data_IF_352929031136
#
_entry.id   IF_352929031136
#
_cell.length_a   1.000
_cell.length_b   1.000
_cell.length_c   1.000
_cell.angle_alpha   90.00
_cell.angle_beta   90.00
_cell.angle_gamma   90.00
#
_symmetry.space_group_name_H-M   'P 1'
#
loop_
_entity.id
_entity.type
_entity.pdbx_description
1 polymer ?
#
# COMPACT_ATOMS: atom_id res chain seq x y z
N UNK A 1 13.81 -15.46 71.54
CA UNK A 1 12.84 -14.53 71.32
C UNK A 1 12.97 -14.13 69.65
N UNK A 2 12.60 -15.08 68.71
CA UNK A 2 12.38 -14.57 67.63
C UNK A 2 11.75 -13.37 67.07
N UNK A 3 12.25 -13.24 66.09
CA UNK A 3 11.65 -11.56 65.35
C UNK A 3 12.24 -11.97 64.00
N UNK A 4 11.28 -12.70 62.79
CA UNK A 4 11.70 -12.85 61.77
C UNK A 4 10.37 -12.35 60.96
N UNK A 5 10.84 -10.27 60.73
CA UNK A 5 10.15 -9.85 59.41
C UNK A 5 10.53 -10.20 58.04
N UNK A 6 9.48 -11.20 57.29
CA UNK A 6 9.39 -11.50 56.06
C UNK A 6 8.80 -10.43 55.10
N UNK A 7 9.91 -9.74 54.47
CA UNK A 7 9.29 -8.69 53.43
C UNK A 7 8.76 -9.63 52.27
N UNK A 8 7.33 -9.53 51.92
CA UNK A 8 6.99 -9.83 50.90
C UNK A 8 6.77 -8.95 49.84
N UNK A 9 7.51 -9.10 48.74
CA UNK A 9 7.65 -8.34 47.40
C UNK A 9 6.30 -8.92 46.55
N UNK A 10 5.32 -7.99 46.48
CA UNK A 10 4.33 -8.36 45.24
C UNK A 10 4.97 -8.37 44.42
N UNK A 11 5.12 -9.06 43.39
CA UNK A 11 4.99 -8.83 41.78
C UNK A 11 3.60 -8.83 41.92
N UNK A 12 3.28 -7.55 40.87
CA UNK A 12 2.06 -7.28 40.11
C UNK A 12 2.37 -8.31 39.05
N UNK A 13 0.68 -8.91 38.68
CA UNK A 13 0.51 -10.12 38.01
C UNK A 13 0.91 -9.38 36.41
N UNK A 14 1.85 -9.26 35.67
CA UNK A 14 2.33 -9.50 34.34
C UNK A 14 1.20 -10.34 33.47
N UNK A 15 0.19 -10.70 33.94
CA UNK A 15 -1.07 -11.40 33.03
C UNK A 15 -2.21 -10.35 32.52
N UNK A 16 -2.64 -9.34 33.58
CA UNK A 16 -3.42 -8.26 33.44
C UNK A 16 -2.91 -7.18 32.17
N UNK A 17 -1.74 -7.08 32.20
CA UNK A 17 -1.06 -6.24 30.68
C UNK A 17 -0.94 -7.29 29.42
N UNK A 18 -0.55 -8.43 29.57
CA UNK A 18 -1.03 -9.69 28.40
C UNK A 18 -2.44 -9.53 28.30
N UNK A 19 -3.10 -9.66 28.95
CA UNK A 19 -4.63 -9.69 28.92
C UNK A 19 -5.42 -8.44 28.35
N UNK A 20 -4.66 -7.35 28.63
CA UNK A 20 -5.62 -5.99 27.97
C UNK A 20 -4.96 -5.67 26.87
N UNK A 21 -3.78 -6.21 26.17
CA UNK A 21 -3.32 -6.24 24.95
C UNK A 21 -3.88 -7.51 23.92
N UNK A 22 -4.47 -8.59 24.28
CA UNK A 22 -5.24 -9.56 24.07
C UNK A 22 -6.71 -8.96 23.47
N UNK A 23 -6.84 -8.14 24.79
CA UNK A 23 -8.67 -7.26 24.75
C UNK A 23 -8.84 -5.96 23.28
N UNK A 24 -7.54 -5.33 23.69
CA UNK A 24 -7.42 -4.35 22.50
C UNK A 24 -6.97 -4.77 20.98
N UNK A 25 -6.25 -5.88 20.92
CA UNK A 25 -5.67 -6.24 19.71
C UNK A 25 -6.46 -7.73 19.01
N UNK A 26 -7.47 -8.27 19.42
CA UNK A 26 -7.84 -9.50 19.97
C UNK A 26 -9.23 -10.49 19.42
N UNK A 27 -9.89 -9.30 18.37
CA UNK A 27 -10.63 -9.64 17.16
C UNK A 27 -9.67 -9.40 15.89
N UNK A 28 -9.28 -10.42 15.71
CA UNK A 28 -9.12 -10.41 14.22
C UNK A 28 -9.67 -10.01 13.53
N UNK A 29 -10.11 -9.19 12.86
CA UNK A 29 -11.29 -9.02 11.75
C UNK A 29 -10.83 -9.47 10.53
N UNK A 30 -11.94 -10.23 10.40
CA UNK A 30 -12.23 -11.33 9.52
C UNK A 30 -11.41 -10.60 7.99
N UNK A 31 -10.90 -11.42 7.03
CA UNK A 31 -10.12 -10.70 5.97
C UNK A 31 -11.19 -10.33 4.93
N UNK A 32 -11.19 -9.22 4.51
CA UNK A 32 -12.20 -8.95 3.75
C UNK A 32 -11.44 -8.86 2.17
N UNK A 33 -12.88 -9.72 1.76
CA UNK A 33 -12.21 -10.08 0.49
C UNK A 33 -11.72 -8.82 -0.91
N UNK A 34 -10.24 -8.76 -1.54
CA UNK A 34 -10.34 -7.47 -2.38
C UNK A 34 -10.14 -8.17 -3.65
N UNK A 35 -10.36 -7.42 -4.90
CA UNK A 35 -10.72 -7.33 -5.89
C UNK A 35 -8.97 -7.52 -6.15
N UNK A 36 -7.99 -7.26 -6.04
CA UNK A 36 -6.82 -8.12 -6.36
C UNK A 36 -6.58 -9.34 -5.91
N UNK A 37 -7.69 -10.17 -5.05
CA UNK A 37 -7.17 -11.60 -5.24
C UNK A 37 -7.39 -12.30 -5.91
N UNK A 38 -8.24 -12.66 -7.32
CA UNK A 38 -8.73 -13.73 -8.53
C UNK A 38 -7.11 -13.50 -8.98
N UNK A 39 -6.44 -11.76 -8.93
CA UNK A 39 -5.19 -11.67 -9.71
C UNK A 39 -3.86 -12.22 -9.26
N UNK A 40 -3.76 -11.99 -7.77
CA UNK A 40 -2.69 -12.55 -7.34
C UNK A 40 -2.77 -14.27 -7.21
N UNK A 41 -3.66 -14.77 -7.31
CA UNK A 41 -4.00 -16.31 -7.52
C UNK A 41 -3.62 -16.83 -9.29
N UNK A 42 -4.02 -16.10 -9.82
CA UNK A 42 -3.45 -16.04 -11.68
C UNK A 42 -2.15 -15.83 -11.76
N UNK A 43 -1.87 -14.73 -11.04
CA UNK A 43 -0.54 -15.06 -11.04
C UNK A 43 1.03 -15.46 -10.38
N UNK A 44 -0.18 -16.10 -8.89
CA UNK A 44 0.85 -17.41 -8.31
C UNK A 44 0.88 -18.55 -9.14
N UNK A 45 -0.36 -18.45 -10.07
CA UNK A 45 -0.42 -19.65 -10.61
C UNK A 45 0.68 -19.49 -12.04
N UNK A 46 0.93 -18.52 -12.37
CA UNK A 46 1.99 -18.31 -13.45
C UNK A 46 3.12 -18.42 -13.36
N UNK A 47 3.63 -17.49 -12.66
CA UNK A 47 5.13 -17.03 -11.85
C UNK A 47 5.46 -17.73 -10.66
N UNK A 48 6.92 -17.37 -10.55
CA UNK A 48 7.79 -18.21 -9.48
C UNK A 48 7.57 -17.26 -8.22
N UNK A 49 7.14 -15.97 -8.43
CA UNK A 49 6.97 -14.97 -7.31
C UNK A 49 6.09 -14.06 -7.58
N UNK A 50 4.91 -12.97 -6.68
CA UNK A 50 4.54 -12.00 -7.14
C UNK A 50 5.41 -11.16 -5.93
N UNK A 51 5.35 -10.01 -6.59
CA UNK A 51 5.34 -8.47 -5.53
C UNK A 51 4.30 -7.57 -5.26
N UNK A 52 3.74 -7.71 -4.24
CA UNK A 52 2.75 -7.19 -3.94
C UNK A 52 3.19 -5.53 -3.40
N UNK A 53 2.65 -4.53 -4.48
CA UNK A 53 3.33 -3.46 -3.85
C UNK A 53 1.70 -2.19 -3.84
N UNK A 54 1.78 -1.12 -2.87
CA UNK A 54 0.93 -0.27 -2.58
C UNK A 54 1.00 0.70 -1.33
N UNK A 55 0.80 1.20 -1.58
CA UNK A 55 0.58 2.53 -0.21
C UNK A 55 0.88 1.88 1.00
N UNK A 56 1.04 2.32 2.28
CA UNK A 56 1.14 2.18 3.38
C UNK A 56 -0.26 1.58 3.78
N UNK A 57 -0.68 0.81 5.03
CA UNK A 57 -2.06 0.62 5.19
C UNK A 57 -3.05 0.22 4.40
N UNK A 58 -3.05 0.06 3.34
CA UNK A 58 -3.57 -0.87 2.23
C UNK A 58 -4.09 -2.06 2.29
N UNK A 59 -3.21 -2.66 3.23
CA UNK A 59 -3.65 -4.61 3.35
C UNK A 59 -3.26 -5.05 2.91
N UNK A 60 -1.91 -4.92 2.08
CA UNK A 60 -0.65 -5.74 1.19
C UNK A 60 -0.69 -6.78 2.16
N UNK A 61 0.30 -6.59 3.48
CA UNK A 61 0.38 -7.89 4.83
C UNK A 61 -1.19 -8.45 4.84
N UNK A 62 -1.93 -8.14 4.68
CA UNK A 62 -3.45 -9.18 4.97
C UNK A 62 -3.57 -9.83 3.47
N UNK A 63 -3.50 -9.47 2.86
CA UNK A 63 -3.98 -9.97 1.64
C UNK A 63 -2.70 -11.27 1.08
N UNK A 64 -1.05 -10.67 1.41
CA UNK A 64 0.16 -11.61 1.46
C UNK A 64 0.02 -12.86 2.34
N UNK A 65 -0.70 -12.67 3.54
CA UNK A 65 -1.06 -14.16 4.33
C UNK A 65 -2.22 -14.61 4.22
N UNK A 66 -3.36 -13.92 3.56
CA UNK A 66 -4.73 -14.91 3.07
C UNK A 66 -4.12 -16.10 2.12
N UNK A 67 -3.34 -15.72 1.10
CA UNK A 67 -2.73 -16.68 0.38
C UNK A 67 -1.28 -17.53 0.60
N UNK A 68 -0.79 -17.04 1.33
CA UNK A 68 0.64 -17.82 1.79
C UNK A 68 0.41 -18.83 2.87
N UNK A 69 0.91 -19.76 2.45
CA UNK A 69 1.03 -21.10 3.80
C UNK A 69 1.92 -20.92 4.96
N UNK A 70 3.18 -19.95 4.55
CA UNK A 70 4.00 -19.48 5.61
C UNK A 70 4.69 -18.07 5.26
N UNK A 71 5.06 -17.49 6.45
CA UNK A 71 5.28 -16.31 6.45
C UNK A 71 6.39 -15.78 7.53
N UNK A 72 7.25 -14.81 6.80
CA UNK A 72 8.15 -14.53 7.87
C UNK A 72 8.06 -12.50 7.41
N UNK A 73 8.16 -11.83 8.97
CA UNK A 73 7.81 -10.56 8.76
C UNK A 73 9.56 -9.71 9.13
N UNK A 74 9.77 -9.15 8.57
CA UNK A 74 11.94 -8.28 8.69
C UNK A 74 11.54 -7.09 9.55
N UNK A 75 10.58 -6.70 9.24
CA UNK A 75 10.09 -5.67 10.35
C UNK A 75 9.83 -6.13 11.94
N UNK A 76 9.26 -7.45 12.15
CA UNK A 76 9.47 -8.13 13.65
C UNK A 76 10.01 -7.58 14.28
N UNK A 77 11.55 -7.59 14.03
CA UNK A 77 12.75 -7.44 14.99
C UNK A 77 13.90 -7.14 13.99
N UNK A 78 14.92 -6.40 14.84
CA UNK A 78 16.31 -6.25 14.44
C UNK A 78 16.70 -7.80 13.74
N UNK A 79 16.49 -8.44 14.83
CA UNK A 79 17.50 -9.85 14.51
C UNK A 79 17.14 -10.55 13.67
N UNK A 80 15.52 -10.57 12.85
CA UNK A 80 14.99 -11.47 11.59
C UNK A 80 15.71 -10.58 10.69
N UNK A 81 16.55 -9.40 10.38
CA UNK A 81 16.98 -8.76 8.92
C UNK A 81 18.62 -9.30 9.79
N UNK A 82 18.99 -9.43 10.79
CA UNK A 82 20.18 -9.98 10.94
C UNK A 82 20.61 -11.61 10.63
N UNK A 83 19.61 -12.08 10.97
CA UNK A 83 19.40 -13.70 10.03
C UNK A 83 19.38 -13.45 9.23
N UNK A 84 18.61 -12.61 8.00
CA UNK A 84 18.05 -12.46 6.49
C UNK A 84 19.96 -12.44 5.80
N UNK A 85 20.75 -11.39 7.03
CA UNK A 85 22.05 -11.34 6.45
C UNK A 85 22.94 -12.47 6.49
N UNK A 86 22.93 -12.95 7.63
CA UNK A 86 23.59 -14.03 7.78
C UNK A 86 23.11 -15.45 7.22
N UNK A 87 22.54 -16.04 7.17
CA UNK A 87 21.60 -17.14 6.51
C UNK A 87 20.51 -17.07 5.53
N UNK A 88 20.79 -16.11 4.57
CA UNK A 88 19.30 -15.99 4.14
C UNK A 88 18.43 -17.13 3.65
N UNK A 89 18.97 -18.62 3.16
CA UNK A 89 18.25 -19.68 3.20
C UNK A 89 17.18 -19.71 4.12
N UNK A 90 17.57 -20.00 5.44
CA UNK A 90 16.57 -19.77 6.74
C UNK A 90 15.43 -18.79 6.48
N UNK A 91 15.82 -17.61 6.34
CA UNK A 91 14.32 -17.09 5.82
C UNK A 91 13.49 -17.41 4.52
N UNK A 92 14.32 -18.00 3.41
CA UNK A 92 13.42 -18.90 2.43
C UNK A 92 12.85 -20.01 3.11
N UNK A 93 13.03 -20.88 3.90
CA UNK A 93 12.52 -21.91 4.03
C UNK A 93 11.26 -21.61 4.92
N UNK A 94 9.87 -22.92 4.31
CA UNK A 94 8.49 -22.68 4.41
C UNK A 94 8.11 -23.01 3.19
N UNK A 95 6.85 -23.80 3.82
CA UNK A 95 5.50 -24.01 3.20
C UNK A 95 5.63 -23.12 2.01
N UNK A 96 5.49 -23.12 0.64
CA UNK A 96 4.62 -22.23 -0.65
C UNK A 96 3.41 -22.23 -0.84
N UNK A 97 2.84 -20.92 -0.85
CA UNK A 97 3.74 -20.00 -1.36
C UNK A 97 3.83 -18.95 -0.05
N UNK A 98 5.18 -18.48 -0.07
CA UNK A 98 5.67 -17.87 1.34
C UNK A 98 6.10 -16.61 0.97
N UNK A 99 5.33 -16.16 2.72
CA UNK A 99 5.41 -14.45 2.13
C UNK A 99 6.42 -13.85 3.21
N UNK A 100 7.02 -13.00 1.75
CA UNK A 100 8.33 -12.08 3.08
C UNK A 100 7.83 -10.89 2.70
N UNK A 101 7.21 -10.46 4.02
CA UNK A 101 6.72 -9.15 4.39
C UNK A 101 7.82 -7.87 4.85
N UNK A 102 7.41 -6.72 4.03
CA UNK A 102 8.14 -5.71 4.32
C UNK A 102 9.57 -6.05 3.61
N UNK A 103 9.73 -6.74 3.02
CA UNK A 103 11.25 -6.87 1.90
C UNK A 103 11.91 -5.88 1.73
N UNK A 104 11.83 -4.63 1.54
CA UNK A 104 12.69 -3.47 1.25
C UNK A 104 13.34 -3.24 2.41
N UNK A 105 12.99 -3.74 3.61
CA UNK A 105 13.98 -3.69 4.68
C UNK A 105 15.60 -5.00 4.50
N UNK A 106 15.49 -6.05 3.55
CA UNK A 106 16.10 -6.78 2.99
C UNK A 106 16.62 -6.51 1.86
N UNK A 107 16.91 -5.83 0.90
CA UNK A 107 16.91 -5.68 -0.63
C UNK A 107 18.14 -6.79 -1.22
N UNK A 108 18.96 -6.78 -0.67
CA UNK A 108 19.92 -8.06 -1.22
C UNK A 108 18.98 -9.42 -1.45
N UNK A 109 18.13 -9.44 -0.64
CA UNK A 109 17.20 -11.11 -0.88
C UNK A 109 16.55 -11.08 -2.10
N UNK A 110 16.72 -9.72 -3.34
CA UNK A 110 15.61 -9.97 -4.06
C UNK A 110 16.43 -11.02 -5.11
N UNK A 111 18.04 -10.54 -5.34
CA UNK A 111 18.62 -11.71 -6.48
C UNK A 111 18.76 -13.07 -5.38
N UNK A 112 18.73 -13.34 -4.40
CA UNK A 112 18.96 -14.53 -3.75
C UNK A 112 17.42 -15.62 -4.08
N UNK A 113 16.40 -14.82 -3.80
CA UNK A 113 15.02 -15.21 -4.12
C UNK A 113 15.18 -15.65 -5.33
N UNK A 114 15.25 -14.86 -6.88
CA UNK A 114 15.32 -14.76 -7.82
C UNK A 114 16.26 -16.07 -8.11
N UNK A 115 17.16 -16.30 -7.69
CA UNK A 115 17.89 -17.94 -7.85
C UNK A 115 17.40 -18.66 -7.16
N UNK A 116 16.67 -18.50 -6.44
CA UNK A 116 15.65 -19.91 -5.61
C UNK A 116 14.64 -20.46 -6.40
N UNK A 117 13.89 -19.29 -7.25
CA UNK A 117 13.06 -19.66 -7.74
C UNK A 117 13.29 -20.52 -9.45
N UNK A 118 14.75 -19.65 -9.71
CA UNK A 118 15.10 -20.61 -10.51
C UNK A 118 15.84 -22.14 -10.46
N UNK A 119 16.32 -22.14 -9.42
CA UNK A 119 17.02 -24.00 -8.50
C UNK A 119 15.39 -24.42 -8.82
N UNK A 120 14.33 -23.65 -7.76
CA UNK A 120 13.52 -24.94 -7.48
C UNK A 120 12.06 -25.15 -9.18
N UNK A 121 12.10 -24.03 -10.23
CA UNK A 121 11.40 -24.25 -11.42
C UNK A 121 10.18 -24.53 -10.89
N UNK A 122 9.78 -23.44 -10.10
CA UNK A 122 8.06 -24.17 -10.10
C UNK A 122 7.38 -22.77 -9.73
N UNK A 123 6.02 -22.82 -10.25
CA UNK A 123 5.53 -21.41 -9.99
C UNK A 123 4.52 -21.49 -8.45
N UNK A 124 4.54 -19.98 -7.79
CA UNK A 124 3.68 -19.58 -6.86
C UNK A 124 4.41 -20.26 -5.35
N UNK A 125 6.07 -19.51 -5.53
CA UNK A 125 6.88 -20.06 -4.32
C UNK A 125 7.12 -18.52 -3.42
N UNK A 126 6.84 -17.83 -3.90
CA UNK A 126 6.96 -16.75 -3.22
C UNK A 126 5.85 -15.47 -3.53
N UNK A 127 5.69 -14.80 -2.04
CA UNK A 127 4.92 -13.57 -2.43
C UNK A 127 5.61 -12.26 -1.60
N UNK A 128 5.85 -11.40 -2.32
CA UNK A 128 7.08 -10.42 -1.78
C UNK A 128 5.82 -8.94 -1.11
N UNK A 129 5.90 -8.47 0.10
CA UNK A 129 5.00 -7.18 0.34
C UNK A 129 5.92 -5.39 0.79
N UNK A 130 5.77 -4.95 0.38
CA UNK A 130 6.62 -3.76 0.33
C UNK A 130 5.67 -2.41 0.35
N UNK A 131 6.12 -1.25 1.29
CA UNK A 131 5.48 -0.05 0.79
C UNK A 131 6.29 0.78 0.11
N UNK A 132 7.35 0.62 -0.44
CA UNK A 132 7.82 1.74 -1.35
C UNK A 132 8.47 0.73 -2.99
N UNK A 133 8.77 1.30 -3.72
CA UNK A 133 9.18 0.74 -4.87
C UNK A 133 10.83 0.86 -4.19
N UNK A 134 11.83 -0.14 -4.21
CA UNK A 134 12.94 -0.04 -3.76
C UNK A 134 13.35 0.92 -5.14
N UNK A 135 14.63 1.69 -4.98
CA UNK A 135 15.26 2.77 -5.80
C UNK A 135 15.99 1.17 -6.23
N UNK A 136 16.23 2.08 -7.66
CA UNK A 136 16.29 0.77 -8.82
C UNK A 136 18.01 1.17 -8.32
N UNK A 137 18.63 0.10 -7.36
CA UNK A 137 19.79 -0.08 -7.14
C UNK A 137 20.45 -1.00 -8.88
N UNK A 138 21.33 -0.62 -9.10
CA UNK A 138 21.89 -1.17 -10.73
C UNK A 138 22.72 -2.23 -10.08
N UNK A 139 22.26 -3.04 -8.79
CA UNK A 139 23.15 -4.25 -8.77
C UNK A 139 22.16 -5.14 -8.48
N UNK A 140 20.33 -4.53 -8.67
CA UNK A 140 19.67 -5.92 -8.31
C UNK A 140 18.78 -5.40 -10.24
N UNK A 141 18.90 -7.12 -10.46
CA UNK A 141 17.96 -7.73 -11.79
C UNK A 141 16.85 -7.54 -11.48
N UNK A 142 16.32 -7.19 -12.92
CA UNK A 142 14.49 -6.95 -12.75
C UNK A 142 14.16 -8.12 -12.65
N UNK A 143 14.02 -9.06 -12.47
CA UNK A 143 13.69 -9.92 -11.75
C UNK A 143 12.73 -10.65 -13.20
N UNK A 144 12.41 -9.89 -14.24
CA UNK A 144 11.99 -10.47 -15.72
C UNK A 144 11.43 -11.67 -16.02
N UNK A 145 10.28 -12.04 -15.50
CA UNK A 145 9.87 -13.98 -16.23
C UNK A 145 9.97 -14.60 -14.69
N UNK A 146 10.48 -14.04 -13.85
CA UNK A 146 10.32 -14.44 -12.40
C UNK A 146 9.19 -13.99 -11.48
N UNK A 147 9.24 -12.76 -11.41
CA UNK A 147 8.46 -11.92 -10.66
C UNK A 147 6.83 -11.14 -11.74
N UNK A 148 6.17 -11.37 -10.96
CA UNK A 148 4.87 -10.40 -11.61
C UNK A 148 4.82 -9.13 -10.17
N UNK A 149 4.40 -7.73 -10.82
CA UNK A 149 4.36 -6.95 -9.69
C UNK A 149 2.51 -7.17 -10.02
N UNK A 150 2.21 -6.91 -8.51
CA UNK A 150 0.90 -6.59 -8.54
C UNK A 150 0.59 -5.36 -7.49
N UNK A 151 0.06 -4.22 -7.96
CA UNK A 151 -0.34 -2.99 -7.67
C UNK A 151 -1.62 -3.34 -6.74
N UNK A 152 -1.63 -3.27 -5.35
CA UNK A 152 -2.65 -3.26 -4.39
C UNK A 152 -2.91 -1.40 -4.04
N UNK A 153 -4.09 -1.04 -4.56
CA UNK A 153 -4.78 -0.02 -3.80
C UNK A 153 -5.34 0.00 -2.22
N UNK A 154 -5.52 1.21 -2.16
CA UNK A 154 -7.19 1.53 -1.04
C UNK A 154 -8.54 0.71 -1.50
N UNK A 155 -9.34 0.58 -0.95
CA UNK A 155 -10.24 -0.32 -0.57
C UNK A 155 -11.42 0.53 -1.77
N UNK A 156 -12.51 -0.58 -2.86
CA UNK A 156 -13.13 0.13 -3.53
C UNK A 156 -14.60 0.15 -2.72
N UNK A 157 -15.50 1.16 -2.70
CA UNK A 157 -16.81 1.36 -2.07
C UNK A 157 -17.68 -0.57 -2.33
N UNK A 158 -17.36 -1.29 -3.20
CA UNK A 158 -17.94 -2.52 -3.28
C UNK A 158 -17.33 -3.32 -2.20
N UNK A 159 -15.42 -3.49 -1.95
CA UNK A 159 -14.98 -3.77 -0.88
C UNK A 159 -15.28 -3.49 0.27
N UNK A 160 -15.51 -1.86 0.66
CA UNK A 160 -15.86 -1.64 1.52
C UNK A 160 -17.24 -1.72 1.99
N UNK A 161 -18.05 -2.43 0.86
CA UNK A 161 -19.67 -2.87 1.21
C UNK A 161 -20.58 -2.10 1.10
N UNK A 162 -20.19 -0.42 0.60
CA UNK A 162 -21.51 0.93 0.40
C UNK A 162 -21.86 0.36 -1.54
N UNK A 163 -21.22 -0.20 -1.82
CA UNK A 163 -21.90 -0.19 -3.36
C UNK A 163 -22.35 -1.67 -3.11
N UNK A 164 -23.34 -2.06 -4.17
CA UNK A 164 -23.85 -3.18 -4.38
C UNK A 164 -23.04 -4.14 -5.47
N UNK A 165 -22.14 -3.33 -6.21
CA UNK A 165 -21.56 -3.77 -7.57
C UNK A 165 -22.80 -3.98 -8.45
N UNK A 166 -24.08 -3.42 -8.83
CA UNK A 166 -24.57 -3.91 -9.98
C UNK A 166 -24.20 -3.54 -10.79
N UNK A 167 -23.27 -2.61 -11.46
CA UNK A 167 -23.16 -2.03 -12.20
C UNK A 167 -21.62 -2.38 -12.63
N UNK A 168 -21.13 -3.36 -13.61
CA UNK A 168 -19.54 -3.50 -13.69
C UNK A 168 -19.21 -2.50 -15.26
N UNK A 169 -18.13 -2.42 -15.18
CA UNK A 169 -17.48 -2.05 -17.05
C UNK A 169 -17.76 -3.30 -17.95
N UNK A 170 -17.49 -4.35 -17.36
CA UNK A 170 -18.16 -5.56 -18.32
C UNK A 170 -19.29 -5.51 -18.95
N UNK A 171 -20.36 -5.41 -18.02
CA UNK A 171 -22.00 -5.67 -18.42
C UNK A 171 -22.17 -4.31 -19.24
N UNK A 172 -21.51 -2.95 -19.41
CA UNK A 172 -21.92 -1.71 -20.14
C UNK A 172 -21.10 -2.28 -21.11
N UNK A 173 -20.33 -3.12 -21.25
CA UNK A 173 -19.52 -3.42 -22.76
C UNK A 173 -20.17 -4.50 -23.23
N UNK A 174 -20.68 -5.07 -22.65
CA UNK A 174 -21.36 -5.93 -23.37
C UNK A 174 -22.75 -5.41 -23.86
N UNK A 175 -23.04 -4.63 -23.54
CA UNK A 175 -24.52 -3.65 -24.00
C UNK A 175 -25.58 -4.42 -22.67
N UNK A 176 -25.91 -4.56 -21.96
CA UNK A 176 -26.53 -5.15 -21.32
C UNK A 176 -27.43 -4.42 -20.72
N UNK A 177 -28.47 -4.42 -20.78
CA UNK A 177 -29.57 -3.28 -20.10
C UNK A 177 -29.52 -3.64 -18.78
N UNK A 178 -29.60 -2.26 -17.87
CA UNK A 178 -29.00 -1.95 -16.83
C UNK A 178 -30.45 -1.35 -16.20
N UNK A 179 -31.51 -2.35 -16.28
CA UNK A 179 -33.13 -1.89 -15.17
C UNK A 179 -32.76 -1.96 -13.93
N UNK A 180 -33.53 -1.27 -13.24
CA UNK A 180 -34.10 -1.42 -11.85
C UNK A 180 -32.50 -1.13 -11.45
N UNK A 181 -31.63 -0.72 -11.59
CA UNK A 181 -30.33 -0.43 -10.67
C UNK A 181 -30.28 1.06 -10.04
N UNK A 182 -30.31 1.22 -8.61
CA UNK A 182 -30.39 2.08 -8.09
C UNK A 182 -29.50 1.64 -6.71
N UNK A 183 -29.04 3.22 -5.90
CA UNK A 183 -28.38 2.87 -4.78
C UNK A 183 -28.83 3.54 -3.64
N UNK A 184 -29.26 2.90 -2.38
CA UNK A 184 -29.95 3.44 -1.46
C UNK A 184 -28.66 4.57 -0.65
N UNK A 185 -27.23 5.40 -1.24
CA UNK A 185 -26.25 5.78 -0.72
C UNK A 185 -27.05 7.36 -1.07
N UNK A 186 -27.32 8.26 0.02
CA UNK A 186 -27.34 9.71 0.02
C UNK A 186 -25.95 10.51 -0.54
N UNK A 187 -25.98 11.64 -1.00
CA UNK A 187 -25.38 12.58 -1.15
C UNK A 187 -24.17 12.88 0.30
N UNK A 188 -24.93 12.45 1.55
CA UNK A 188 -24.16 12.56 2.59
C UNK A 188 -23.45 11.60 3.07
N UNK A 189 -23.91 10.02 2.83
CA UNK A 189 -23.19 9.12 2.80
C UNK A 189 -21.99 9.01 1.47
N UNK A 190 -21.91 9.28 0.89
CA UNK A 190 -20.87 9.39 -0.24
C UNK A 190 -19.77 10.70 -0.04
N UNK A 191 -20.45 11.48 1.03
CA UNK A 191 -19.00 12.47 1.47
C UNK A 191 -18.70 11.57 2.50
N UNK A 192 -18.97 11.40 3.38
CA UNK A 192 -18.83 10.45 4.73
C UNK A 192 -17.48 9.54 4.10
N UNK A 193 -17.71 8.75 3.18
CA UNK A 193 -17.20 7.70 2.47
C UNK A 193 -15.75 8.11 1.71
N UNK A 194 -16.22 9.70 0.88
CA UNK A 194 -15.07 9.84 0.81
C UNK A 194 -14.15 10.83 1.91
N UNK A 195 -14.74 10.98 2.60
CA UNK A 195 -14.07 11.15 3.97
C UNK A 195 -12.69 9.89 4.79
N UNK A 196 -13.66 9.46 4.86
CA UNK A 196 -13.02 7.76 5.27
C UNK A 196 -12.11 7.41 4.69
N UNK A 197 -12.48 7.29 3.15
CA UNK A 197 -11.08 7.07 2.51
C UNK A 197 -11.12 5.33 2.52
N UNK A 198 -10.62 4.74 1.42
CA UNK A 198 -10.39 3.54 1.48
C UNK A 198 -9.68 1.98 1.97
N UNK A 199 -8.94 3.03 3.44
CA UNK A 199 -8.18 2.30 4.35
C UNK A 199 -9.05 0.99 5.20
N UNK A 200 -8.89 0.28 4.74
CA UNK A 200 -9.39 -1.12 5.94
C UNK A 200 -9.42 -1.16 6.96
N UNK A 201 -8.53 -0.22 7.94
CA UNK A 201 -8.50 -0.29 9.18
C UNK A 201 -9.78 0.75 10.18
N UNK A 202 -10.63 1.75 8.48
CA UNK A 202 -11.20 2.73 8.98
C UNK A 202 -12.85 2.56 8.61
N UNK A 203 -13.07 0.78 7.77
CA UNK A 203 -14.12 0.54 7.25
C UNK A 203 -15.22 0.37 8.78
N UNK A 204 -14.86 0.17 9.27
CA UNK A 204 -16.53 0.08 10.55
C UNK A 204 -15.72 1.56 12.02
N UNK A 205 -15.06 2.53 11.56
CA UNK A 205 -14.69 3.91 12.54
C UNK A 205 -15.75 4.57 12.05
N UNK A 206 -15.93 5.74 13.35
CA UNK A 206 -16.23 6.94 13.11
C UNK A 206 -15.60 7.52 11.73
N UNK A 207 -16.45 8.69 11.48
CA UNK A 207 -15.76 9.68 10.60
C UNK A 207 -14.66 10.45 11.07
N UNK A 208 -15.22 10.63 12.61
CA UNK A 208 -13.97 11.83 13.46
C UNK A 208 -12.64 10.95 13.78
N UNK A 209 -13.09 9.84 13.50
CA UNK A 209 -11.60 8.78 14.00
C UNK A 209 -11.07 8.74 12.70
N UNK A 210 -11.85 8.55 11.89
CA UNK A 210 -11.51 8.59 10.24
C UNK A 210 -10.55 9.95 9.66
N UNK A 211 -11.10 11.10 10.04
CA UNK A 211 -10.46 12.48 9.88
C UNK A 211 -9.07 12.77 10.91
N UNK A 212 -9.20 12.08 11.74
CA UNK A 212 -8.20 12.01 12.89
C UNK A 212 -6.77 11.04 12.10
N UNK A 213 -6.89 9.81 12.15
CA UNK A 213 -6.18 9.06 11.21
C UNK A 213 -5.59 9.40 9.93
N UNK A 214 -6.93 10.18 8.83
CA UNK A 214 -5.76 10.57 7.65
C UNK A 214 -5.36 11.98 7.83
N UNK A 215 -5.52 13.01 8.88
CA UNK A 215 -4.46 14.06 9.03
C UNK A 215 -3.36 14.01 9.68
N UNK A 216 -2.93 12.06 10.48
CA UNK A 216 -2.07 11.61 10.26
C UNK A 216 -0.90 11.29 9.90
N UNK A 217 -1.60 9.87 9.24
CA UNK A 217 -1.19 9.38 7.94
C UNK A 217 -0.48 10.69 6.76
N UNK A 218 -1.22 11.89 6.43
CA UNK A 218 -0.39 13.15 5.50
C UNK A 218 0.19 13.73 6.28
N UNK A 219 0.69 13.85 7.43
CA UNK A 219 1.56 14.45 8.15
C UNK A 219 2.69 13.06 8.35
N UNK A 220 2.96 12.09 8.37
CA UNK A 220 3.38 10.84 8.69
C UNK A 220 4.36 10.73 7.00
N UNK A 221 2.77 10.91 6.30
CA UNK A 221 3.79 11.12 4.52
C UNK A 221 4.81 12.51 4.43
N UNK A 222 4.74 13.07 4.47
CA UNK A 222 5.19 14.45 4.60
C UNK A 222 6.82 14.82 5.20
N UNK A 223 6.93 14.35 6.57
CA UNK A 223 7.52 14.10 7.24
C UNK A 223 8.49 13.35 7.24
N UNK A 224 8.45 12.15 7.00
CA UNK A 224 9.26 11.30 7.02
C UNK A 224 9.35 9.84 5.78
N UNK A 225 8.21 9.70 5.56
CA UNK A 225 7.81 8.51 4.88
C UNK A 225 8.63 8.54 3.33
N UNK A 226 8.53 9.59 2.68
CA UNK A 226 9.06 10.16 1.94
C UNK A 226 10.27 10.72 1.70
N UNK A 227 11.21 10.99 2.60
CA UNK A 227 12.62 10.70 3.07
C UNK A 227 13.12 9.80 3.25
N UNK A 228 11.97 8.62 3.98
CA UNK A 228 13.21 7.34 4.07
C UNK A 228 13.25 6.79 2.81
N UNK A 229 11.65 6.98 2.10
CA UNK A 229 11.48 5.88 0.75
C UNK A 229 12.18 6.87 -0.19
N UNK A 230 12.45 7.39 -0.58
CA UNK A 230 12.98 8.19 -1.42
C UNK A 230 14.92 8.94 -1.71
N UNK A 231 15.24 8.64 -0.22
CA UNK A 231 16.25 9.68 0.12
C UNK A 231 16.77 11.25 -0.18
N UNK A 232 15.22 11.49 -0.76
CA UNK A 232 15.33 12.80 -1.30
C UNK A 232 15.18 13.34 0.47
N UNK A 233 15.18 14.81 0.49
CA UNK A 233 14.76 15.81 1.98
C UNK A 233 13.57 17.01 1.14
N UNK A 234 12.56 16.93 1.63
CA UNK A 234 11.52 18.05 0.77
C UNK A 234 10.97 18.56 2.06
N UNK A 235 10.39 20.35 1.60
CA UNK A 235 10.15 20.97 2.18
C UNK A 235 8.29 20.82 2.39
N UNK A 236 8.17 19.84 3.94
CA UNK A 236 6.92 19.87 4.37
C UNK A 236 5.93 20.85 4.24
N UNK A 237 5.95 22.13 4.07
CA UNK A 237 4.93 22.77 3.80
C UNK A 237 4.66 22.80 2.39
N UNK A 238 5.52 22.85 1.50
CA UNK A 238 5.36 22.98 0.18
C UNK A 238 5.03 21.69 0.00
N UNK A 239 5.31 20.47 0.40
CA UNK A 239 4.60 19.35 -0.28
C UNK A 239 3.90 19.11 0.38
N UNK A 240 2.93 19.45 1.58
CA UNK A 240 1.08 19.40 1.79
C UNK A 240 0.64 20.48 1.08
N UNK A 241 1.41 22.02 0.59
CA UNK A 241 0.65 22.06 -0.56
C UNK A 241 0.11 21.97 -1.83
N UNK A 242 1.10 21.33 -2.41
CA UNK A 242 1.21 20.36 -3.30
C UNK A 242 0.25 19.22 -3.23
N UNK A 243 -0.03 18.73 -1.79
CA UNK A 243 -0.91 17.46 -1.73
C UNK A 243 -2.34 18.02 -1.61
N UNK A 244 -2.33 19.39 -1.41
CA UNK A 244 -3.57 20.01 -1.62
C UNK A 244 -3.88 20.64 -2.78
N UNK A 245 -3.19 21.07 -3.19
CA UNK A 245 -3.69 21.24 -5.23
C UNK A 245 -3.58 20.12 -5.56
N UNK A 246 -2.96 19.36 -5.78
CA UNK A 246 -3.53 17.20 -6.50
C UNK A 246 -4.72 16.78 -5.86
N UNK A 247 -4.92 17.26 -4.28
CA UNK A 247 -6.50 16.64 -3.77
C UNK A 247 -7.61 17.72 -5.10
N UNK A 248 -7.37 18.28 -4.80
CA UNK A 248 -8.45 19.53 -5.90
C UNK A 248 -8.54 19.24 -7.37
N UNK A 249 -7.05 18.72 -7.94
CA UNK A 249 -6.78 18.28 -9.30
C UNK A 249 -7.49 16.99 -9.72
N UNK A 250 -7.55 16.05 -8.33
CA UNK A 250 -7.94 14.75 -8.64
C UNK A 250 -8.60 14.52 -9.67
N UNK A 251 -8.46 13.10 -10.66
CA UNK A 251 -8.78 13.21 -11.46
C UNK A 251 -8.92 13.90 -13.16
N UNK A 252 -7.77 14.94 -12.99
CA UNK A 252 -8.03 15.71 -14.19
C UNK A 252 -6.59 15.70 -14.54
N UNK A 253 -6.68 16.38 -15.39
CA UNK A 253 -5.21 16.91 -16.50
C UNK A 253 -4.04 18.07 -15.77
N UNK A 254 -3.58 17.97 -14.40
CA UNK A 254 -3.43 18.81 -13.86
C UNK A 254 -1.78 19.18 -14.49
N UNK A 255 -1.33 20.16 -15.20
CA UNK A 255 -0.03 20.60 -15.12
C UNK A 255 1.05 21.18 -14.15
N UNK A 256 2.53 20.43 -14.26
CA UNK A 256 3.61 21.02 -13.29
C UNK A 256 3.43 22.21 -12.99
N UNK A 257 2.99 23.18 -14.25
CA UNK A 257 2.99 24.99 -14.43
C UNK A 257 2.09 25.28 -13.42
N UNK A 258 0.66 24.58 -13.34
CA UNK A 258 -0.34 24.95 -12.74
C UNK A 258 0.00 24.63 -11.19
N UNK A 259 0.01 23.21 -10.61
CA UNK A 259 0.54 22.89 -9.45
C UNK A 259 1.68 23.67 -9.05
N UNK A 260 2.55 23.96 -9.75
CA UNK A 260 3.54 25.19 -9.13
C UNK A 260 3.23 26.05 -8.80
N UNK A 261 2.62 26.88 -9.82
CA UNK A 261 1.65 28.50 -9.15
C UNK A 261 0.34 28.05 -8.09
N UNK A 262 0.02 26.96 -7.64
CA UNK A 262 -0.73 26.79 -6.26
C UNK A 262 0.36 26.91 -5.13
N UNK A 263 1.08 25.86 -5.29
CA UNK A 263 2.56 25.93 -4.19
C UNK A 263 2.89 27.44 -4.18
N UNK A 264 3.19 28.17 -4.89
CA UNK A 264 3.57 29.20 -4.92
C UNK A 264 2.73 30.85 -4.32
N UNK A 265 1.89 30.21 -3.81
CA UNK A 265 0.56 31.29 -3.51
C UNK A 265 1.20 32.31 -2.37
N UNK A 266 1.70 32.24 -1.69
CA UNK A 266 2.84 32.93 -1.06
C UNK A 266 3.93 33.99 -1.44
N UNK A 267 3.76 33.66 -2.70
CA UNK A 267 5.26 34.66 -3.35
C UNK A 267 6.62 34.14 -3.20
N UNK A 268 6.83 32.71 -2.82
CA UNK A 268 8.03 31.77 -2.71
C UNK A 268 7.78 31.07 -4.17
N UNK A 269 8.42 32.09 -5.10
CA UNK A 269 8.63 30.70 -6.10
C UNK A 269 9.18 29.51 -6.20
N UNK A 270 8.49 28.34 -6.73
CA UNK A 270 8.96 27.02 -6.53
C UNK A 270 9.08 26.66 -8.01
N UNK A 271 10.73 26.12 -8.47
CA UNK A 271 10.78 25.67 -9.95
C UNK A 271 10.34 24.64 -10.25
N UNK A 272 9.33 24.14 -11.45
CA UNK A 272 8.77 23.17 -12.31
C UNK A 272 9.74 21.91 -11.98
N UNK A 273 10.81 22.15 -11.76
CA UNK A 273 11.75 20.79 -11.56
C UNK A 273 11.42 20.25 -10.68
N UNK A 274 11.10 21.15 -9.22
CA UNK A 274 11.11 20.62 -8.03
C UNK A 274 10.13 20.16 -7.38
N UNK A 275 8.75 20.60 -8.32
CA UNK A 275 7.39 20.12 -8.40
C UNK A 275 7.45 18.76 -9.01
N UNK A 276 8.13 18.70 -10.12
CA UNK A 276 8.56 16.61 -10.95
C UNK A 276 8.87 15.62 -9.80
N UNK A 277 10.04 16.58 -9.31
CA UNK A 277 10.82 15.81 -8.09
C UNK A 277 9.64 15.25 -6.80
N UNK A 278 8.83 16.27 -6.96
CA UNK A 278 7.81 15.86 -5.56
C UNK A 278 6.99 14.85 -5.58
N UNK A 279 6.28 14.91 -7.58
CA UNK A 279 5.33 14.42 -7.86
C UNK A 279 6.00 12.71 -8.00
N UNK A 280 6.94 12.96 -8.55
CA UNK A 280 8.05 11.30 -8.74
C UNK A 280 8.09 10.89 -6.83
N UNK A 281 7.97 11.76 -6.02
CA UNK A 281 8.37 10.90 -4.60
C UNK A 281 7.13 10.33 -4.08
N UNK A 282 5.77 11.19 -4.20
CA UNK A 282 4.36 10.98 -3.96
C UNK A 282 4.23 9.27 -4.86
N UNK A 283 4.53 9.49 -5.88
CA UNK A 283 4.56 8.33 -7.13
C UNK A 283 5.80 7.15 -6.21
N UNK A 284 6.81 6.70 -5.89
CA UNK A 284 7.24 6.12 -5.48
C UNK A 284 6.53 5.42 -4.13
N UNK A 285 5.72 6.33 -3.52
CA UNK A 285 5.41 6.26 -1.97
C UNK A 285 3.76 5.18 -2.42
N UNK A 286 3.22 5.11 -3.47
CA UNK A 286 2.04 5.18 -4.40
C UNK A 286 0.93 6.20 -3.52
N UNK A 287 0.82 7.21 -3.03
CA UNK A 287 0.27 8.41 -2.63
C UNK A 287 -0.38 8.82 -4.42
N UNK A 288 0.60 9.04 -4.97
CA UNK A 288 0.17 9.66 -6.76
C UNK A 288 -0.02 8.47 -7.76
N UNK A 289 -1.08 8.36 -8.46
CA UNK A 289 -0.38 7.68 -9.59
C UNK A 289 -1.46 8.29 -10.87
N UNK A 290 -0.71 7.85 -12.10
CA UNK A 290 -0.70 8.93 -13.02
C UNK A 290 -2.10 7.93 -13.93
N UNK A 291 -3.16 8.20 -15.01
CA UNK A 291 -4.16 7.57 -15.60
C UNK A 291 -3.73 8.06 -16.85
N UNK A 292 -2.91 7.20 -17.73
CA UNK A 292 -2.80 7.60 -19.41
C UNK A 292 -3.93 7.62 -19.89
N UNK A 293 -4.22 8.56 -20.97
CA UNK A 293 -5.02 8.60 -22.01
C UNK A 293 -5.47 7.02 -22.50
N UNK A 294 -6.31 7.36 -22.38
CA UNK A 294 -7.70 6.17 -23.30
C UNK A 294 -7.68 6.12 -24.40
N UNK A 295 -8.02 5.53 -25.33
CA UNK A 295 -8.02 5.73 -27.03
C UNK A 295 -9.06 4.20 -27.52
N UNK A 296 -9.73 4.65 -28.17
CA UNK A 296 -10.57 3.16 -29.00
C UNK A 296 -9.43 2.41 -29.87
N UNK A 297 -9.12 3.01 -30.65
CA UNK A 297 -7.38 2.45 -31.92
C UNK A 297 -6.22 2.49 -30.92
N UNK A 298 -5.99 1.39 -30.63
CA UNK A 298 -4.30 0.94 -30.21
C UNK A 298 -3.04 1.84 -31.22
N UNK A 299 -3.61 1.85 -32.38
CA UNK A 299 -2.75 2.57 -33.06
C UNK A 299 -2.88 3.95 -33.33
N UNK A 300 -3.50 4.42 -32.02
CA UNK A 300 -3.91 6.06 -32.03
C UNK A 300 -2.82 6.96 -31.08
N UNK A 301 -2.27 8.13 -32.05
CA UNK A 301 -1.50 8.75 -31.20
C UNK A 301 -1.90 9.71 -30.26
N UNK A 302 -3.13 9.86 -30.41
CA UNK A 302 -4.18 10.66 -28.96
C UNK A 302 -3.59 10.27 -27.78
N UNK A 303 -3.03 8.98 -27.65
CA UNK A 303 -2.68 8.16 -26.66
C UNK A 303 -1.62 8.62 -25.96
N UNK A 304 -0.43 9.42 -26.28
CA UNK A 304 1.22 9.66 -26.49
C UNK A 304 0.71 11.11 -26.58
N UNK A 305 -0.16 11.45 -27.01
CA UNK A 305 -0.45 13.28 -26.67
C UNK A 305 -1.38 14.20 -26.00
N UNK A 306 -2.04 13.26 -25.41
CA UNK A 306 -2.71 13.59 -23.91
C UNK A 306 -2.07 13.58 -22.34
N UNK A 307 -2.20 14.31 -22.12
CA UNK A 307 -1.78 14.86 -20.40
C UNK A 307 -2.51 13.27 -19.67
N UNK A 308 -1.88 12.65 -18.87
CA UNK A 308 -2.16 11.28 -18.01
C UNK A 308 -3.37 12.53 -16.70
N UNK A 309 -4.26 11.80 -16.22
CA UNK A 309 -5.16 11.98 -15.25
C UNK A 309 -4.48 11.97 -14.19
N UNK A 310 -4.36 12.42 -12.82
CA UNK A 310 -3.53 12.46 -11.44
C UNK A 310 -4.50 12.20 -11.17
N UNK A 311 -4.46 10.56 -9.88
CA UNK A 311 -5.32 10.20 -9.20
C UNK A 311 -4.87 10.73 -7.35
N UNK A 312 -4.85 11.17 -6.77
CA UNK A 312 -4.08 11.35 -5.47
C UNK A 312 -5.14 10.69 -4.10
#
# INVERSE_FOLDING_TARGET
MDNTSANSCTKAPQTAVQNRRKLLYGQKMAYIERAVDTRLERLLSSMGGVLIEGPRACGKTSTGLQHAKSSIRLDESPTVVQLAELDPQAVLQGDTPRLIDEWQLAPFLWNIIRHEIDDRQARGQFILSGSAAPTDDIRRHSGAGRFARLRMRPMTLTESRPSTAQVSLSSISASEQLTGVHSDLTYKDLAAEAVRGGWPALTNESIGDAMDFNASYCADLTSTDLQVSTGIRHDPVRMRRLMESLARNTATEATSGSLASDVAADGSGIDRNTIRIYLDSLSVVFALEEQPAWAVSLRSRTRLRKAAKIHF
#
